data_IF_208636240310
#
_entry.id   IF_208636240310
#
_cell.length_a   1.000
_cell.length_b   1.000
_cell.length_c   1.000
_cell.angle_alpha   90.00
_cell.angle_beta   90.00
_cell.angle_gamma   90.00
#
_symmetry.space_group_name_H-M   'P 1'
#
loop_
_entity.id
_entity.type
_entity.pdbx_description
1 polymer ?
#
# COMPACT_ATOMS: atom_id res chain seq x y z
N UNK A 1 8.12 -15.06 -19.54
CA UNK A 1 8.34 -14.02 -18.54
C UNK A 1 6.71 -12.76 -18.70
N UNK A 2 6.45 -12.41 -19.92
CA UNK A 2 5.24 -12.11 -19.94
C UNK A 2 3.84 -12.72 -20.50
N UNK A 3 3.76 -13.76 -19.58
CA UNK A 3 2.93 -14.52 -20.07
C UNK A 3 1.49 -14.13 -19.82
N UNK A 4 0.99 -13.15 -20.86
CA UNK A 4 -0.59 -12.94 -20.98
C UNK A 4 -1.12 -11.79 -19.94
N UNK A 5 -0.49 -11.96 -18.52
CA UNK A 5 -0.96 -11.23 -17.35
C UNK A 5 -0.29 -9.83 -17.99
N UNK A 6 -1.37 -8.55 -17.87
CA UNK A 6 -1.33 -7.33 -17.76
C UNK A 6 -1.21 -6.69 -16.59
N UNK A 7 -0.34 -5.88 -15.91
CA UNK A 7 -0.49 -5.56 -14.55
C UNK A 7 -0.29 -3.84 -14.91
N UNK A 8 -0.65 -2.80 -13.97
CA UNK A 8 -0.78 -1.44 -13.76
C UNK A 8 -0.44 -0.59 -12.87
N UNK A 9 0.88 -0.26 -11.88
CA UNK A 9 1.08 0.03 -10.87
C UNK A 9 0.53 1.44 -10.65
N UNK A 10 0.88 2.21 -11.75
CA UNK A 10 0.67 3.51 -11.65
C UNK A 10 1.94 4.51 -11.05
N UNK A 11 2.86 3.69 -10.89
CA UNK A 11 4.14 4.09 -9.94
C UNK A 11 4.70 5.68 -10.91
N UNK A 12 4.81 5.62 -12.35
CA UNK A 12 5.69 6.78 -12.86
C UNK A 12 4.36 8.35 -12.84
N UNK A 13 2.68 7.56 -12.90
CA UNK A 13 2.07 8.64 -13.04
C UNK A 13 1.92 9.26 -11.10
N UNK A 14 1.92 8.63 -10.22
CA UNK A 14 2.01 8.69 -8.70
C UNK A 14 3.37 9.49 -8.54
N UNK A 15 4.25 9.47 -9.01
CA UNK A 15 5.88 10.50 -9.02
C UNK A 15 5.12 11.62 -9.84
N UNK A 16 5.04 11.43 -11.03
CA UNK A 16 4.50 12.57 -11.87
C UNK A 16 3.43 13.83 -10.81
N UNK A 17 2.81 13.32 -10.39
CA UNK A 17 0.98 13.66 -9.86
C UNK A 17 2.07 14.54 -8.19
N UNK A 18 2.74 13.57 -7.50
CA UNK A 18 3.17 14.07 -6.68
C UNK A 18 4.29 15.67 -6.85
N UNK A 19 5.00 14.98 -7.73
CA UNK A 19 6.28 16.20 -8.26
C UNK A 19 4.95 17.34 -8.42
N UNK A 20 3.91 17.23 -9.01
CA UNK A 20 3.26 18.54 -9.68
C UNK A 20 2.70 19.09 -8.53
N UNK A 21 2.57 18.02 -6.94
CA UNK A 21 1.99 18.77 -5.95
C UNK A 21 2.95 19.62 -5.47
N UNK A 22 3.59 19.55 -5.19
CA UNK A 22 4.74 20.31 -4.38
C UNK A 22 4.74 21.48 -5.03
N UNK A 23 5.01 21.74 -6.11
CA UNK A 23 5.06 22.91 -6.87
C UNK A 23 3.55 23.99 -7.04
N UNK A 24 2.48 23.40 -7.41
CA UNK A 24 1.50 23.96 -7.36
C UNK A 24 0.93 24.94 -6.44
N UNK A 25 1.57 25.04 -5.29
CA UNK A 25 1.41 26.60 -4.93
C UNK A 25 2.02 27.78 -4.53
N UNK A 26 2.96 27.50 -5.73
CA UNK A 26 3.98 29.03 -5.49
C UNK A 26 3.22 30.42 -5.57
N UNK A 27 3.29 31.28 -4.97
CA UNK A 27 3.29 33.18 -5.52
C UNK A 27 3.90 33.91 -5.24
N UNK A 28 3.70 34.80 -6.02
CA UNK A 28 4.39 35.85 -6.08
C UNK A 28 3.69 37.10 -5.79
N UNK A 29 4.42 38.24 -5.14
CA UNK A 29 3.85 39.15 -4.83
C UNK A 29 4.37 40.53 -5.12
N UNK A 30 3.77 41.26 -6.39
CA UNK A 30 3.92 42.76 -6.50
C UNK A 30 3.44 43.48 -5.64
N UNK A 31 5.52 44.45 -5.69
CA UNK A 31 5.09 46.25 -4.45
C UNK A 31 5.33 47.02 -5.44
N UNK A 32 4.50 48.23 -4.56
CA UNK A 32 4.90 49.12 -5.22
C UNK A 32 6.09 49.66 -4.79
N UNK A 33 6.65 51.23 -4.94
CA UNK A 33 7.66 51.82 -4.64
C UNK A 33 7.82 52.31 -3.14
N UNK A 34 6.46 51.98 -2.47
CA UNK A 34 6.68 52.58 -1.06
C UNK A 34 6.87 50.73 -0.41
N UNK A 35 7.08 49.83 -1.04
CA UNK A 35 7.28 48.17 -0.22
C UNK A 35 5.91 47.78 0.05
N UNK A 36 4.64 48.18 -0.01
CA UNK A 36 3.12 47.44 0.22
C UNK A 36 3.10 46.77 -1.04
N UNK A 37 2.23 45.35 -0.78
CA UNK A 37 2.27 44.52 -1.56
C UNK A 37 0.61 45.26 -2.64
N UNK A 38 0.92 45.27 -3.56
CA UNK A 38 -0.12 45.99 -4.32
C UNK A 38 -1.37 44.60 -4.87
N UNK A 39 -0.37 43.34 -5.04
CA UNK A 39 -0.89 42.25 -5.83
C UNK A 39 -0.10 40.77 -5.68
N UNK A 40 -1.17 40.40 -5.52
CA UNK A 40 -0.38 38.27 -5.30
C UNK A 40 -0.40 37.75 -6.14
N UNK A 41 -0.19 36.78 -7.13
CA UNK A 41 -0.52 36.33 -7.85
C UNK A 41 0.30 34.79 -7.69
N UNK A 42 -1.12 34.07 -8.18
CA UNK A 42 -0.61 32.52 -7.91
C UNK A 42 0.23 32.44 -9.44
N UNK A 43 1.56 31.21 -9.47
CA UNK A 43 1.85 30.96 -10.58
C UNK A 43 1.23 29.59 -10.86
N UNK A 44 0.79 29.74 -12.02
CA UNK A 44 0.01 28.15 -12.91
C UNK A 44 1.49 27.38 -13.08
N UNK A 45 1.14 25.87 -12.74
CA UNK A 45 1.93 25.01 -13.61
C UNK A 45 1.25 23.95 -13.91
N UNK A 46 2.38 23.25 -15.11
CA UNK A 46 0.97 22.18 -16.08
C UNK A 46 2.09 21.38 -16.21
N UNK A 47 2.17 19.76 -16.81
CA UNK A 47 2.70 19.44 -17.54
C UNK A 47 3.49 19.23 -18.96
N UNK A 48 4.13 19.71 -19.16
CA UNK A 48 4.49 19.83 -20.58
C UNK A 48 5.76 20.34 -21.24
N UNK A 49 6.19 19.98 -22.27
CA UNK A 49 7.68 20.25 -22.63
C UNK A 49 8.01 22.02 -22.74
N UNK A 50 9.29 22.06 -22.40
CA UNK A 50 9.30 23.34 -22.43
C UNK A 50 9.30 23.98 -23.85
N UNK A 51 9.61 23.32 -24.96
CA UNK A 51 9.74 23.92 -26.58
C UNK A 51 7.94 24.23 -26.95
N UNK A 52 6.95 23.00 -26.36
CA UNK A 52 5.95 23.39 -26.30
C UNK A 52 5.45 25.23 -25.76
N UNK A 53 5.89 25.35 -24.49
CA UNK A 53 5.79 26.44 -23.87
C UNK A 53 6.43 27.83 -24.62
N UNK A 54 8.07 27.82 -25.00
CA UNK A 54 8.26 28.89 -25.91
C UNK A 54 7.59 29.29 -26.98
N UNK A 55 7.14 27.50 -28.15
CA UNK A 55 6.36 27.78 -29.26
C UNK A 55 5.26 29.16 -29.08
N UNK A 56 4.45 28.60 -27.95
CA UNK A 56 2.89 29.33 -27.51
C UNK A 56 3.28 31.04 -26.56
N UNK A 57 4.80 31.25 -26.61
CA UNK A 57 5.22 32.35 -25.85
C UNK A 57 5.41 33.32 -27.53
N UNK A 58 6.01 32.45 -28.02
CA UNK A 58 6.41 33.04 -29.45
C UNK A 58 4.80 33.30 -30.43
N UNK A 59 4.26 32.70 -30.22
CA UNK A 59 2.86 32.98 -30.96
C UNK A 59 2.22 34.05 -30.85
N UNK A 60 1.92 35.05 -31.61
CA UNK A 60 1.66 36.59 -31.44
C UNK A 60 0.25 36.13 -31.68
N UNK A 61 -0.46 36.56 -31.25
CA UNK A 61 -2.29 36.25 -31.03
C UNK A 61 -2.44 37.36 -31.91
N UNK A 62 -2.56 37.26 -33.21
CA UNK A 62 -3.38 38.30 -34.26
C UNK A 62 -5.06 37.97 -34.01
N UNK A 63 -4.98 39.48 -33.96
CA UNK A 63 -6.37 40.47 -33.38
C UNK A 63 -7.25 39.35 -33.94
N UNK A 64 -7.72 38.86 -34.89
CA UNK A 64 -8.52 37.77 -36.06
C UNK A 64 -9.42 36.91 -35.44
N UNK A 65 -8.24 36.07 -34.61
CA UNK A 65 -8.89 34.48 -33.87
C UNK A 65 -9.13 34.69 -32.54
N UNK A 66 -10.66 34.47 -32.61
CA UNK A 66 -11.52 34.41 -31.57
C UNK A 66 -11.43 33.38 -30.74
N UNK A 67 -10.56 33.21 -29.91
CA UNK A 67 -9.98 32.03 -29.02
C UNK A 67 -8.53 31.68 -28.39
N UNK A 68 -7.33 32.05 -29.35
CA UNK A 68 -6.30 32.00 -28.91
C UNK A 68 -6.15 32.99 -27.14
N UNK A 69 -6.17 32.21 -26.27
CA UNK A 69 -5.49 32.63 -24.64
C UNK A 69 -4.06 33.19 -25.04
N UNK A 70 -3.75 34.18 -24.92
CA UNK A 70 -1.81 34.52 -24.74
C UNK A 70 -1.75 34.05 -23.49
N UNK A 71 -0.76 33.34 -23.55
CA UNK A 71 -0.06 32.76 -22.32
C UNK A 71 0.59 33.87 -21.56
N UNK A 72 -0.08 33.93 -20.54
CA UNK A 72 0.13 35.40 -19.24
C UNK A 72 1.70 34.55 -18.35
N UNK A 73 2.46 35.42 -17.96
CA UNK A 73 3.57 34.80 -17.37
C UNK A 73 3.41 35.76 -15.74
N UNK A 74 4.27 34.95 -15.10
CA UNK A 74 4.97 33.81 -15.14
C UNK A 74 4.49 32.63 -14.69
N UNK A 75 4.97 31.84 -15.64
CA UNK A 75 4.32 30.21 -15.45
C UNK A 75 5.37 29.31 -15.35
N UNK A 76 5.05 28.12 -14.54
CA UNK A 76 5.81 27.02 -14.38
C UNK A 76 5.46 25.86 -15.63
N UNK A 77 6.21 25.21 -15.84
CA UNK A 77 5.87 23.78 -16.59
C UNK A 77 7.02 22.69 -16.10
N UNK A 78 6.77 21.81 -16.26
CA UNK A 78 7.92 20.25 -15.82
C UNK A 78 7.67 19.36 -16.94
N UNK A 79 8.63 18.79 -17.19
CA UNK A 79 8.76 17.36 -17.93
C UNK A 79 9.55 16.02 -17.39
N UNK A 80 9.24 14.90 -17.79
CA UNK A 80 9.93 13.73 -17.61
C UNK A 80 11.28 13.99 -18.93
N UNK A 81 12.71 14.03 -18.31
CA UNK A 81 14.16 13.39 -19.39
C UNK A 81 14.10 12.18 -19.45
N UNK A 82 14.28 11.76 -18.27
CA UNK A 82 14.68 10.37 -18.42
C UNK A 82 14.60 9.41 -17.47
N UNK A 83 14.45 8.06 -17.37
CA UNK A 83 14.67 7.28 -16.76
C UNK A 83 15.68 5.91 -16.83
N UNK A 84 16.16 6.27 -15.39
CA UNK A 84 17.70 5.04 -15.26
C UNK A 84 17.99 4.21 -14.30
N UNK A 85 18.37 3.34 -14.74
CA UNK A 85 18.29 1.98 -13.86
C UNK A 85 19.46 2.32 -12.84
N UNK A 86 18.91 2.21 -11.39
CA UNK A 86 19.89 2.53 -10.41
C UNK A 86 20.68 1.71 -9.69
N UNK A 87 21.75 0.90 -10.40
CA UNK A 87 22.87 -0.15 -10.13
C UNK A 87 23.42 -0.12 -8.21
N UNK A 88 23.18 1.03 -7.67
CA UNK A 88 23.72 1.37 -6.67
C UNK A 88 22.62 0.59 -5.15
N UNK A 89 21.38 0.70 -5.98
CA UNK A 89 20.21 0.46 -4.51
C UNK A 89 19.61 -0.97 -4.96
N UNK A 90 20.40 -1.16 -6.16
CA UNK A 90 19.92 -3.28 -6.12
C UNK A 90 20.00 -3.96 -5.38
N UNK A 91 18.75 -4.24 -5.42
CA UNK A 91 18.57 -5.29 -4.26
C UNK A 91 18.29 -6.83 -4.60
N UNK A 92 18.55 -7.90 -4.25
CA UNK A 92 18.36 -9.24 -4.50
C UNK A 92 17.59 -9.47 -5.01
N UNK A 93 17.38 -10.13 -6.04
CA UNK A 93 16.13 -10.75 -6.80
C UNK A 93 15.00 -11.78 -6.16
N UNK A 94 15.79 -12.15 -5.33
CA UNK A 94 15.80 -13.56 -4.49
C UNK A 94 14.14 -13.12 -3.55
N UNK A 95 14.48 -11.80 -3.14
CA UNK A 95 13.77 -11.91 -2.12
C UNK A 95 12.32 -11.09 -2.25
N UNK A 96 10.92 -11.46 -1.63
CA UNK A 96 9.68 -11.03 -2.49
C UNK A 96 8.97 -10.33 -0.94
N UNK A 97 7.90 -9.87 -1.05
CA UNK A 97 6.98 -8.95 -0.38
C UNK A 97 5.41 -10.33 0.06
N UNK A 98 5.27 -10.63 0.92
CA UNK A 98 4.35 -11.40 1.37
C UNK A 98 3.17 -10.54 2.08
N UNK A 99 1.95 -10.99 1.32
CA UNK A 99 0.61 -10.28 2.73
C UNK A 99 -0.18 -11.30 2.75
N UNK A 100 -0.56 -11.58 3.57
CA UNK A 100 -2.20 -12.33 3.82
C UNK A 100 -3.11 -11.90 3.22
N UNK A 101 -3.98 -12.44 2.47
CA UNK A 101 -5.44 -12.04 2.03
C UNK A 101 -6.61 -11.91 2.77
N UNK A 102 -6.28 -12.57 4.10
CA UNK A 102 -6.62 -12.31 5.14
C UNK A 102 -8.31 -13.95 5.07
N UNK A 103 -8.22 -14.53 3.79
CA UNK A 103 -8.12 -15.86 3.32
C UNK A 103 -7.36 -16.95 3.73
N UNK A 104 -7.67 -17.83 4.62
CA UNK A 104 -7.02 -18.64 4.98
C UNK A 104 -6.71 -20.29 3.71
N UNK A 105 -6.60 -19.88 2.86
CA UNK A 105 -6.43 -20.44 1.77
C UNK A 105 -5.14 -19.34 0.77
N UNK A 106 -4.98 -18.21 0.64
CA UNK A 106 -4.00 -17.25 -0.14
C UNK A 106 -3.26 -15.87 0.02
N UNK A 107 -2.24 -15.74 -0.11
CA UNK A 107 -1.16 -15.08 -0.01
C UNK A 107 -0.63 -14.26 -1.08
N UNK A 108 -0.77 -12.96 -1.39
CA UNK A 108 0.04 -11.85 -2.34
C UNK A 108 1.44 -12.13 -2.18
N UNK A 109 2.00 -12.27 -3.56
CA UNK A 109 3.19 -12.36 -3.22
C UNK A 109 3.97 -11.17 -4.67
N UNK A 110 4.86 -10.22 -4.47
CA UNK A 110 5.19 -9.51 -4.76
C UNK A 110 7.07 -9.44 -4.89
N UNK A 111 7.84 -9.71 -5.77
CA UNK A 111 9.47 -9.68 -6.07
C UNK A 111 9.72 -8.19 -5.34
N UNK A 112 10.62 -8.37 -5.15
CA UNK A 112 11.32 -6.36 -4.55
C UNK A 112 11.52 -5.99 -5.63
N UNK A 113 11.32 -4.57 -5.34
CA UNK A 113 11.08 -3.66 -6.68
C UNK A 113 13.04 -3.56 -6.86
N UNK A 114 12.12 -3.04 -9.07
CA UNK A 114 13.82 -2.79 -9.32
C UNK A 114 13.61 -1.18 -9.28
N UNK A 115 15.18 -0.98 -8.94
CA UNK A 115 15.75 0.88 -8.36
C UNK A 115 15.61 1.75 -9.81
N UNK A 116 14.66 2.84 -10.19
CA UNK A 116 15.44 3.59 -11.41
C UNK A 116 15.15 5.40 -10.51
N UNK A 117 16.27 5.92 -11.21
CA UNK A 117 15.71 7.11 -10.92
C UNK A 117 15.26 8.05 -12.09
N UNK A 118 14.29 8.57 -11.53
CA UNK A 118 13.04 9.74 -12.51
C UNK A 118 13.92 10.41 -12.81
N UNK A 119 14.72 11.63 -13.86
CA UNK A 119 14.74 12.87 -14.15
C UNK A 119 13.88 13.40 -14.50
N UNK A 120 13.39 14.97 -14.08
CA UNK A 120 12.59 15.71 -14.32
C UNK A 120 13.12 16.91 -14.31
N UNK A 121 12.36 17.82 -14.95
CA UNK A 121 12.99 19.10 -15.38
C UNK A 121 11.88 19.95 -14.93
N UNK A 122 11.92 20.98 -14.14
CA UNK A 122 11.00 22.58 -13.96
C UNK A 122 11.37 23.60 -14.53
N UNK A 123 11.12 24.16 -15.48
CA UNK A 123 10.51 25.45 -15.87
C UNK A 123 10.29 26.46 -15.42
N UNK A 124 10.75 27.55 -15.34
CA UNK A 124 10.14 28.86 -14.64
C UNK A 124 10.22 30.00 -15.80
N UNK A 125 8.95 30.69 -16.33
CA UNK A 125 8.90 31.06 -17.02
C UNK A 125 8.50 32.28 -16.55
N UNK A 126 9.28 33.49 -16.82
CA UNK A 126 9.15 34.98 -16.46
C UNK A 126 9.54 36.05 -17.22
N UNK A 127 8.32 36.85 -17.59
CA UNK A 127 8.61 38.19 -17.82
C UNK A 127 9.68 39.16 -17.33
N UNK A 128 10.03 39.06 -16.11
CA UNK A 128 10.34 40.40 -15.33
C UNK A 128 11.50 39.37 -14.42
N UNK A 129 12.91 39.38 -14.27
CA UNK A 129 13.67 38.42 -13.13
C UNK A 129 13.52 38.86 -11.88
N UNK A 130 12.72 40.03 -11.66
CA UNK A 130 12.22 39.95 -9.92
C UNK A 130 11.06 38.51 -10.20
N UNK A 131 10.25 38.79 -10.25
CA UNK A 131 9.00 37.21 -10.72
C UNK A 131 10.20 36.36 -10.65
N UNK A 132 11.16 35.65 -11.41
CA UNK A 132 11.80 34.56 -11.58
C UNK A 132 12.18 34.65 -10.29
N UNK A 133 13.20 35.49 -9.84
CA UNK A 133 13.87 35.14 -8.59
C UNK A 133 12.90 34.66 -6.86
N UNK A 134 11.76 35.87 -7.42
CA UNK A 134 11.08 35.37 -6.15
C UNK A 134 10.58 33.77 -6.33
N UNK A 135 10.16 33.43 -7.28
CA UNK A 135 9.84 31.63 -7.50
C UNK A 135 11.19 30.93 -7.43
N UNK A 136 12.46 31.04 -7.65
CA UNK A 136 13.49 30.18 -7.18
C UNK A 136 13.96 30.12 -5.57
N UNK A 137 13.55 31.31 -4.85
CA UNK A 137 14.08 31.43 -3.68
C UNK A 137 12.81 30.65 -2.47
N UNK A 138 11.93 30.35 -3.44
CA UNK A 138 10.41 29.55 -2.68
C UNK A 138 10.90 28.41 -2.60
N UNK A 139 11.61 27.84 -3.51
CA UNK A 139 11.90 26.17 -3.87
C UNK A 139 13.66 25.91 -3.32
N UNK A 140 14.23 26.68 -3.39
CA UNK A 140 15.14 26.06 -3.29
C UNK A 140 15.71 25.78 -1.72
N UNK A 141 14.91 26.03 -0.73
CA UNK A 141 15.75 26.14 0.69
C UNK A 141 15.02 24.14 1.45
N UNK A 142 14.11 24.59 0.23
CA UNK A 142 12.99 22.90 0.65
C UNK A 142 14.26 21.56 0.12
N UNK A 143 15.36 21.69 -0.40
CA UNK A 143 16.05 20.78 -0.85
C UNK A 143 17.40 21.23 -0.34
N UNK A 144 17.37 20.72 0.79
CA UNK A 144 18.97 20.70 1.78
C UNK A 144 19.35 19.06 2.37
N UNK A 145 19.89 18.05 1.68
CA UNK A 145 19.58 17.95 0.47
C UNK A 145 18.88 17.72 -0.96
N UNK A 146 17.79 16.70 0.32
CA UNK A 146 16.45 16.12 -0.46
C UNK A 146 15.38 16.22 -0.14
N UNK A 147 14.37 16.37 -0.60
CA UNK A 147 12.77 16.65 -0.08
C UNK A 147 12.04 15.22 -0.24
N UNK A 148 12.23 14.76 0.93
CA UNK A 148 11.16 13.35 1.11
C UNK A 148 9.50 13.30 0.48
N UNK A 149 8.86 12.26 0.01
CA UNK A 149 7.20 12.09 -0.09
C UNK A 149 7.11 11.05 0.15
N UNK A 150 6.49 10.69 0.66
CA UNK A 150 5.77 9.38 1.12
C UNK A 150 4.54 9.11 0.20
N UNK A 151 4.90 7.90 -0.51
CA UNK A 151 3.66 7.20 -1.59
C UNK A 151 3.37 5.98 -1.00
N UNK A 152 2.22 5.77 -1.08
CA UNK A 152 1.77 4.31 -1.11
C UNK A 152 2.21 3.61 -3.19
N UNK A 153 2.88 2.80 -2.68
CA UNK A 153 3.55 2.49 -4.00
C UNK A 153 2.54 1.17 -4.51
N UNK A 154 2.23 0.07 -3.17
CA UNK A 154 1.43 -0.74 -3.36
C UNK A 154 0.26 -1.00 -2.67
N UNK A 155 -1.26 -0.59 -3.04
CA UNK A 155 -2.20 -0.31 -2.25
C UNK A 155 -2.32 -2.10 -1.35
N UNK A 156 -2.68 -2.45 -2.67
CA UNK A 156 -2.47 -3.74 -2.05
C UNK A 156 -1.92 -4.94 -1.24
N UNK A 157 -0.64 -4.42 -1.32
CA UNK A 157 0.08 -4.87 -0.23
C UNK A 157 0.89 -4.34 0.97
N UNK A 158 -0.15 -3.31 1.14
CA UNK A 158 0.15 -1.91 2.22
C UNK A 158 2.08 -1.51 1.70
N UNK A 159 2.22 -1.43 0.90
CA UNK A 159 3.50 -0.99 0.86
C UNK A 159 3.55 0.51 0.89
N UNK A 160 3.88 1.09 1.54
CA UNK A 160 4.18 2.78 1.54
C UNK A 160 5.98 2.92 1.55
N UNK A 161 6.01 4.11 0.61
CA UNK A 161 7.82 4.30 0.94
C UNK A 161 7.75 5.87 0.47
N UNK A 162 9.44 5.94 0.87
CA UNK A 162 9.30 7.49 1.11
C UNK A 162 10.35 7.62 -0.52
N UNK A 163 9.81 8.58 -1.06
CA UNK A 163 10.16 8.56 -2.15
C UNK A 163 11.55 10.39 -1.74
N UNK A 164 12.92 9.97 -2.67
CA UNK A 164 13.56 11.27 -2.48
C UNK A 164 13.80 11.95 -3.97
N UNK A 165 13.63 13.13 -3.46
CA UNK A 165 13.43 14.18 -4.52
C UNK A 165 14.85 15.19 -4.41
N UNK A 166 15.87 14.95 -5.36
CA UNK A 166 17.12 15.92 -5.34
C UNK A 166 16.88 16.77 -5.86
N UNK A 167 17.37 18.11 -5.89
CA UNK A 167 18.23 19.31 -7.06
C UNK A 167 19.20 19.11 -7.24
N UNK A 168 19.64 18.36 -8.32
CA UNK A 168 21.20 18.46 -8.93
C UNK A 168 21.28 20.05 -9.37
N UNK A 169 20.57 20.50 -10.16
CA UNK A 169 21.48 22.05 -11.03
C UNK A 169 20.06 22.61 -11.46
N UNK A 170 20.66 23.86 -11.48
CA UNK A 170 19.77 25.07 -11.56
C UNK A 170 20.27 25.66 -12.93
N UNK A 171 19.78 26.13 -13.80
CA UNK A 171 20.38 27.04 -15.07
C UNK A 171 19.11 28.25 -15.57
N UNK A 172 20.34 28.98 -15.60
CA UNK A 172 19.74 30.75 -15.57
C UNK A 172 19.58 30.65 -18.09
N UNK A 173 18.41 30.85 -18.08
CA UNK A 173 18.96 31.01 -19.75
C UNK A 173 17.73 32.82 -20.24
N UNK A 174 18.16 33.31 -20.46
CA UNK A 174 17.76 34.73 -20.85
C UNK A 174 17.90 34.80 -22.75
N UNK A 175 16.60 35.10 -22.97
CA UNK A 175 16.17 34.67 -24.29
C UNK A 175 16.25 36.41 -25.23
N UNK A 176 16.45 37.21 -24.59
CA UNK A 176 16.91 38.42 -24.50
C UNK A 176 16.77 38.96 -26.34
N UNK A 177 16.97 37.93 -27.13
CA UNK A 177 17.94 38.11 -28.86
C UNK A 177 16.93 38.57 -29.69
N UNK A 178 16.83 40.13 -29.84
CA UNK A 178 15.45 40.78 -31.04
C UNK A 178 15.75 42.02 -30.53
N UNK A 179 15.24 42.59 -31.37
CA UNK A 179 14.56 43.31 -31.54
C UNK A 179 13.39 44.18 -30.40
N UNK A 180 13.39 45.36 -29.62
CA UNK A 180 12.71 45.75 -28.66
C UNK A 180 11.32 45.65 -28.38
N UNK A 181 10.87 44.85 -29.68
CA UNK A 181 9.10 44.74 -29.92
C UNK A 181 9.33 43.19 -29.65
N UNK A 182 10.34 42.29 -29.66
CA UNK A 182 10.15 40.71 -29.57
C UNK A 182 9.91 40.94 -27.99
N UNK A 183 8.90 39.60 -27.54
CA UNK A 183 9.05 39.63 -25.90
C UNK A 183 10.06 38.47 -25.50
N UNK A 184 10.65 39.16 -24.72
CA UNK A 184 11.66 38.49 -24.01
C UNK A 184 11.36 37.64 -22.94
N UNK A 185 11.75 36.46 -22.82
CA UNK A 185 11.37 35.62 -21.72
C UNK A 185 12.56 35.08 -20.78
N UNK A 186 12.30 35.20 -19.52
CA UNK A 186 13.71 34.40 -18.59
C UNK A 186 12.78 33.03 -18.77
N UNK A 187 14.32 32.28 -18.64
CA UNK A 187 13.66 30.62 -18.17
C UNK A 187 15.05 30.50 -16.96
N UNK A 188 14.26 29.82 -16.14
CA UNK A 188 15.11 28.95 -15.15
C UNK A 188 14.69 27.64 -15.00
N UNK A 189 16.00 26.74 -14.94
CA UNK A 189 15.73 25.38 -15.74
C UNK A 189 16.13 25.22 -14.12
N UNK A 190 15.13 24.42 -13.18
CA UNK A 190 16.00 23.49 -12.58
C UNK A 190 15.51 21.94 -12.88
N UNK A 191 16.71 21.20 -12.49
CA UNK A 191 16.85 19.71 -12.93
C UNK A 191 16.78 18.67 -11.37
N UNK A 192 15.67 17.87 -11.64
CA UNK A 192 15.40 17.16 -10.73
C UNK A 192 15.75 15.57 -10.60
N UNK A 193 16.49 15.08 -9.89
CA UNK A 193 16.30 13.47 -9.62
C UNK A 193 15.77 12.67 -8.40
N UNK A 194 14.66 11.99 -8.69
CA UNK A 194 13.61 11.09 -8.46
C UNK A 194 13.65 9.73 -8.26
N UNK A 195 13.99 9.62 -6.96
CA UNK A 195 14.34 8.15 -6.82
C UNK A 195 13.15 7.19 -6.18
N UNK A 196 12.85 6.17 -8.02
CA UNK A 196 11.60 5.37 -7.60
C UNK A 196 11.87 4.06 -7.40
N UNK A 197 11.00 3.32 -7.48
CA UNK A 197 10.73 1.52 -7.37
C UNK A 197 9.49 0.97 -7.96
N UNK A 198 10.13 0.11 -8.89
CA UNK A 198 8.91 -0.33 -9.54
C UNK A 198 8.93 -1.64 -9.19
N UNK A 199 7.81 -1.79 -9.02
CA UNK A 199 7.26 -3.55 -8.42
C UNK A 199 6.89 -4.09 -9.60
N UNK A 200 6.84 -5.64 -9.91
CA UNK A 200 6.51 -6.43 -10.70
C UNK A 200 4.87 -7.09 -10.68
N UNK A 201 4.99 -7.54 -11.44
CA UNK A 201 3.44 -8.80 -10.78
C UNK A 201 3.09 -9.11 -9.68
N UNK A 202 1.60 -8.88 -9.45
CA UNK A 202 1.41 -9.28 -7.42
C UNK A 202 0.74 -11.21 -8.13
N UNK A 203 1.47 -12.09 -7.45
CA UNK A 203 0.95 -13.03 -7.71
C UNK A 203 0.13 -13.40 -6.51
N UNK A 204 -0.68 -14.40 -6.80
CA UNK A 204 -1.66 -14.90 -5.33
C UNK A 204 -0.61 -16.64 -5.55
N UNK A 205 -0.49 -16.49 -4.66
CA UNK A 205 -0.03 -18.18 -3.93
C UNK A 205 -1.03 -18.46 -3.09
N UNK A 206 -1.28 -20.30 -3.04
CA UNK A 206 -1.73 -20.92 -2.57
C UNK A 206 -0.60 -21.36 -0.90
N UNK A 207 -1.73 -21.47 0.19
CA UNK A 207 -0.63 -21.35 1.45
C UNK A 207 -0.47 -23.11 1.17
N UNK A 208 0.67 -23.95 1.75
CA UNK A 208 0.54 -25.10 2.27
C UNK A 208 0.16 -25.40 3.93
N UNK A 209 -0.93 -25.92 3.86
CA UNK A 209 -1.85 -25.60 5.27
C UNK A 209 -1.19 -27.52 5.60
N UNK A 210 -0.85 -28.08 5.44
CA UNK A 210 -0.64 -29.66 5.36
C UNK A 210 0.47 -30.24 5.28
N UNK A 211 1.78 -30.54 5.71
CA UNK A 211 3.18 -31.31 5.20
C UNK A 211 2.75 -32.93 6.26
N UNK A 212 2.85 -33.46 5.55
CA UNK A 212 3.08 -35.17 5.93
C UNK A 212 4.24 -35.38 5.78
N UNK A 213 4.88 -36.64 6.59
CA UNK A 213 6.47 -36.59 6.34
C UNK A 213 6.34 -38.02 6.91
N UNK A 214 6.29 -39.29 6.33
CA UNK A 214 6.43 -40.50 7.08
C UNK A 214 7.61 -40.89 6.79
N UNK A 215 8.13 -41.75 7.63
CA UNK A 215 9.83 -42.32 8.04
C UNK A 215 9.94 -43.79 8.11
N UNK A 216 9.46 -44.29 7.17
CA UNK A 216 9.78 -45.77 7.24
C UNK A 216 11.60 -46.56 7.70
N UNK A 217 11.27 -47.27 8.56
CA UNK A 217 12.11 -48.14 8.67
C UNK A 217 13.29 -49.38 8.06
N UNK A 218 12.39 -49.36 6.83
CA UNK A 218 12.43 -50.14 5.22
C UNK A 218 12.46 -49.42 4.21
N UNK A 219 14.01 -49.87 3.22
CA UNK A 219 13.59 -49.36 2.01
C UNK A 219 12.49 -49.43 0.94
N UNK A 220 11.93 -50.28 1.71
CA UNK A 220 10.42 -51.03 0.60
C UNK A 220 9.51 -50.23 0.80
N UNK A 221 9.32 -49.06 2.21
CA UNK A 221 8.10 -48.09 2.46
C UNK A 221 7.13 -49.46 3.03
N UNK A 222 7.65 -50.21 3.66
CA UNK A 222 5.99 -51.20 4.00
C UNK A 222 6.51 -51.20 5.87
N UNK A 223 5.77 -51.83 6.11
CA UNK A 223 5.76 -51.81 7.91
C UNK A 223 5.55 -50.37 8.75
N UNK A 224 5.92 -50.91 9.92
CA UNK A 224 5.82 -49.75 10.89
C UNK A 224 6.65 -48.31 10.34
N UNK A 225 5.90 -47.09 10.42
CA UNK A 225 6.57 -45.87 9.61
C UNK A 225 5.96 -45.20 10.96
N UNK A 226 6.75 -43.86 11.19
CA UNK A 226 6.56 -42.83 11.93
C UNK A 226 6.42 -41.33 11.14
N UNK A 227 5.35 -41.15 11.66
CA UNK A 227 4.13 -40.06 10.72
C UNK A 227 4.86 -38.76 11.60
N UNK A 228 5.15 -38.19 10.63
CA UNK A 228 5.56 -36.78 11.38
C UNK A 228 4.62 -35.53 10.66
N UNK A 229 3.42 -34.75 11.07
CA UNK A 229 2.31 -34.28 10.38
C UNK A 229 2.40 -32.60 11.03
N UNK A 230 2.73 -31.58 9.91
CA UNK A 230 2.65 -30.30 10.23
C UNK A 230 1.27 -29.65 10.02
N UNK A 231 0.39 -29.02 10.29
CA UNK A 231 -0.89 -28.54 9.61
C UNK A 231 -0.90 -27.31 10.64
N UNK A 232 -1.16 -26.09 9.56
CA UNK A 232 -1.65 -25.16 10.46
C UNK A 232 -3.10 -24.79 10.07
N UNK A 233 -4.32 -24.91 11.59
CA UNK A 233 -5.16 -24.96 11.86
C UNK A 233 -5.75 -23.32 12.16
N UNK A 234 -7.10 -22.87 12.13
CA UNK A 234 -7.60 -22.34 12.65
C UNK A 234 -7.45 -22.00 14.34
N UNK A 235 -6.83 -20.54 14.73
CA UNK A 235 -7.27 -20.70 16.50
C UNK A 235 -8.63 -20.52 16.89
N UNK A 236 -9.25 -20.20 16.51
CA UNK A 236 -10.91 -19.84 16.94
C UNK A 236 -11.26 -21.26 16.87
N UNK A 237 -11.76 -21.32 18.10
CA UNK A 237 -13.15 -22.24 18.06
C UNK A 237 -14.17 -22.73 17.00
N UNK A 238 -14.47 -23.81 16.44
CA UNK A 238 -15.91 -23.30 15.70
C UNK A 238 -17.07 -24.94 16.53
N UNK A 239 -18.25 -24.55 15.91
CA UNK A 239 -19.33 -25.19 16.66
C UNK A 239 -20.41 -25.32 15.91
N UNK A 240 -21.42 -26.00 16.05
CA UNK A 240 -22.79 -26.08 15.23
C UNK A 240 -23.80 -26.57 16.30
N UNK A 241 -24.95 -25.36 16.75
CA UNK A 241 -26.08 -25.46 17.27
C UNK A 241 -26.73 -26.71 16.93
N UNK A 242 -27.53 -27.36 17.88
CA UNK A 242 -28.71 -28.34 17.86
C UNK A 242 -29.94 -27.66 18.94
N UNK A 243 -30.88 -27.86 18.15
CA UNK A 243 -32.45 -27.33 18.23
C UNK A 243 -33.07 -28.58 19.21
N UNK A 244 -34.08 -28.24 19.77
CA UNK A 244 -35.24 -29.05 20.31
C UNK A 244 -36.24 -28.32 20.25
N UNK A 245 -37.46 -28.06 19.62
CA UNK A 245 -38.47 -27.47 19.52
C UNK A 245 -37.56 -26.11 18.66
N UNK A 246 -38.82 -25.08 19.36
CA UNK A 246 -37.69 -23.31 19.18
C UNK A 246 -36.45 -22.86 19.97
N UNK A 247 -35.90 -23.66 20.63
CA UNK A 247 -34.93 -23.78 21.65
C UNK A 247 -33.50 -24.66 21.22
N UNK A 248 -32.54 -23.51 21.39
CA UNK A 248 -30.97 -23.93 21.27
C UNK A 248 -30.71 -25.03 22.63
N UNK A 249 -30.49 -26.34 21.84
CA UNK A 249 -30.28 -27.06 23.38
C UNK A 249 -29.03 -27.83 23.11
N UNK A 250 -28.23 -27.44 22.40
CA UNK A 250 -26.64 -28.01 22.81
C UNK A 250 -25.87 -27.07 21.35
N UNK A 251 -24.25 -27.57 21.75
CA UNK A 251 -23.52 -26.46 20.75
C UNK A 251 -22.81 -27.93 20.82
N UNK A 252 -22.42 -28.11 19.42
CA UNK A 252 -21.49 -29.50 18.90
C UNK A 252 -20.19 -28.97 18.95
N UNK A 253 -19.18 -29.29 19.21
CA UNK A 253 -17.82 -28.40 18.85
C UNK A 253 -17.43 -29.37 17.26
N UNK A 254 -17.19 -28.30 16.61
CA UNK A 254 -16.30 -28.89 15.09
C UNK A 254 -15.00 -28.95 14.90
N UNK A 255 -14.41 -27.24 15.69
CA UNK A 255 -12.92 -27.07 16.04
C UNK A 255 -12.78 -26.86 17.61
N UNK A 256 -11.86 -27.39 18.32
CA UNK A 256 -11.40 -26.80 19.80
C UNK A 256 -11.05 -25.29 19.85
N UNK A 257 -10.27 -24.97 18.44
CA UNK A 257 -9.77 -23.95 18.36
C UNK A 257 -8.40 -24.18 19.41
N UNK A 258 -7.70 -22.85 19.96
CA UNK A 258 -6.62 -22.51 20.54
C UNK A 258 -5.79 -21.20 20.51
N UNK A 259 -5.01 -21.37 21.85
CA UNK A 259 -4.54 -19.93 22.10
C UNK A 259 -5.17 -19.11 22.94
N UNK A 260 -6.12 -19.59 23.27
CA UNK A 260 -7.17 -18.71 24.47
C UNK A 260 -6.69 -18.60 25.78
N UNK A 261 -7.19 -17.32 26.17
CA UNK A 261 -6.83 -17.11 28.05
C UNK A 261 -7.26 -18.68 28.46
N UNK A 262 -7.59 -18.82 29.93
CA UNK A 262 -8.02 -19.37 30.70
C UNK A 262 -9.66 -18.51 31.09
N UNK A 263 -9.83 -17.62 30.63
CA UNK A 263 -11.80 -17.68 30.48
C UNK A 263 -12.39 -18.18 29.10
N UNK A 264 -11.57 -18.53 28.24
CA UNK A 264 -11.74 -18.42 27.29
C UNK A 264 -12.97 -17.77 26.35
N UNK A 265 -13.13 -17.87 25.01
CA UNK A 265 -13.83 -16.61 24.34
C UNK A 265 -15.52 -16.98 24.48
N UNK A 266 -16.10 -15.19 24.63
CA UNK A 266 -17.66 -15.20 24.30
C UNK A 266 -18.08 -15.90 22.92
N UNK A 267 -19.01 -16.40 23.15
CA UNK A 267 -19.95 -16.97 22.08
C UNK A 267 -21.20 -16.12 21.86
N UNK A 268 -21.17 -16.23 20.52
CA UNK A 268 -22.39 -14.91 20.07
C UNK A 268 -22.89 -15.94 19.35
N UNK A 269 -24.21 -16.46 19.23
CA UNK A 269 -25.47 -17.05 18.79
C UNK A 269 -26.64 -16.30 18.05
N UNK A 270 -26.76 -16.43 16.59
CA UNK A 270 -27.41 -15.56 15.97
C UNK A 270 -28.26 -16.16 15.12
N UNK A 271 -29.24 -16.14 15.21
CA UNK A 271 -31.05 -16.30 14.14
C UNK A 271 -31.65 -15.90 14.34
N UNK A 272 -33.01 -16.49 13.49
CA UNK A 272 -34.16 -15.97 13.77
C UNK A 272 -34.94 -15.95 14.93
N UNK A 273 -34.05 -16.60 16.53
CA UNK A 273 -34.80 -16.59 17.21
C UNK A 273 -33.86 -15.68 18.34
N UNK A 274 -34.14 -15.53 19.41
CA UNK A 274 -33.51 -15.09 20.64
C UNK A 274 -33.27 -15.21 22.15
N UNK A 275 -32.08 -14.59 23.05
CA UNK A 275 -32.00 -14.72 24.33
C UNK A 275 -31.13 -16.26 24.44
N UNK A 276 -30.81 -17.55 23.38
CA UNK A 276 -29.71 -18.07 23.60
C UNK A 276 -28.49 -17.93 24.19
N UNK A 277 -28.16 -18.62 25.32
CA UNK A 277 -26.55 -18.06 25.70
C UNK A 277 -26.11 -19.59 26.19
N UNK A 278 -24.48 -19.34 26.03
CA UNK A 278 -24.07 -20.43 26.35
C UNK A 278 -22.45 -19.85 26.73
N UNK A 279 -21.80 -20.54 27.65
CA UNK A 279 -20.58 -20.79 28.37
C UNK A 279 -19.69 -21.82 27.91
N UNK A 280 -18.53 -21.18 27.95
CA UNK A 280 -17.34 -22.19 27.72
C UNK A 280 -16.53 -22.63 28.67
N UNK A 281 -16.23 -24.79 28.92
CA UNK A 281 -15.17 -25.23 29.47
C UNK A 281 -14.22 -24.92 29.10
N UNK A 282 -12.91 -24.66 29.35
CA UNK A 282 -11.76 -24.91 28.85
C UNK A 282 -10.64 -26.22 29.18
N UNK A 283 -9.63 -26.46 28.74
CA UNK A 283 -9.18 -26.93 29.26
C UNK A 283 -7.82 -26.32 28.71
N UNK A 284 -6.04 -27.18 29.27
CA UNK A 284 -4.81 -26.61 28.79
C UNK A 284 -4.96 -27.22 27.28
N UNK A 285 -4.24 -26.34 26.39
CA UNK A 285 -3.80 -26.60 25.14
C UNK A 285 -2.53 -27.60 25.19
N UNK A 286 -2.65 -28.54 24.57
CA UNK A 286 -1.49 -29.75 24.70
C UNK A 286 -0.22 -29.20 23.34
N UNK A 287 -0.43 -27.82 22.68
CA UNK A 287 0.79 -27.18 22.13
C UNK A 287 1.01 -26.20 22.35
N UNK A 288 0.14 -24.88 23.03
CA UNK A 288 0.65 -23.91 23.63
C UNK A 288 0.84 -24.00 25.11
N UNK A 289 2.19 -24.09 25.67
CA UNK A 289 1.94 -24.05 26.97
C UNK A 289 1.71 -22.90 27.64
N UNK A 290 0.79 -22.58 28.90
CA UNK A 290 0.57 -21.65 29.27
C UNK A 290 -0.99 -21.09 28.42
N UNK A 291 -1.46 -21.53 27.71
CA UNK A 291 -3.11 -21.25 27.29
C UNK A 291 -4.02 -22.83 26.98
N UNK A 292 -5.32 -22.17 26.54
CA UNK A 292 -6.39 -23.02 26.56
C UNK A 292 -6.88 -23.36 25.82
N UNK A 293 -7.94 -24.19 25.33
CA UNK A 293 -8.48 -25.01 24.08
C UNK A 293 -9.81 -24.73 24.55
N UNK A 294 -11.29 -24.52 23.90
CA UNK A 294 -12.31 -24.83 24.21
C UNK A 294 -12.65 -26.64 24.37
N UNK A 295 -12.89 -26.96 25.44
CA UNK A 295 -12.89 -28.27 26.01
C UNK A 295 -15.02 -28.94 25.25
N UNK A 296 -15.60 -28.51 25.98
CA UNK A 296 -16.77 -28.15 25.80
C UNK A 296 -17.66 -26.56 25.99
N UNK A 297 -19.05 -26.63 24.85
CA UNK A 297 -19.90 -25.98 25.43
C UNK A 297 -21.41 -26.38 26.18
N UNK A 298 -21.19 -25.35 27.13
CA UNK A 298 -22.59 -25.52 28.01
C UNK A 298 -23.71 -24.28 27.74
N UNK A 299 -25.33 -24.82 27.21
CA UNK A 299 -26.28 -23.87 27.44
C UNK A 299 -26.48 -23.46 28.85
N UNK A 300 -27.04 -22.27 28.92
CA UNK A 300 -27.01 -21.39 29.94
C UNK A 300 -28.25 -21.34 29.79
N UNK A 301 -28.59 -20.99 28.85
CA UNK A 301 -30.36 -20.65 28.18
C UNK A 301 -30.24 -20.84 27.01
N UNK A 302 -31.36 -21.71 26.24
CA UNK A 302 -31.88 -21.84 25.03
C UNK A 302 -32.36 -20.81 24.39
N UNK A 303 -33.50 -20.16 24.69
CA UNK A 303 -33.69 -19.05 24.09
C UNK A 303 -35.01 -19.11 23.44
N UNK A 304 -35.71 -18.50 22.70
CA UNK A 304 -36.89 -19.17 22.06
C UNK A 304 -37.15 -18.87 20.55
N UNK A 305 -37.77 -19.29 19.97
CA UNK A 305 -38.39 -18.74 18.33
C UNK A 305 -37.06 -18.87 17.38
N UNK A 306 -36.61 -19.88 17.51
CA UNK A 306 -35.85 -20.49 16.47
C UNK A 306 -36.50 -21.70 15.54
N UNK A 307 -36.65 -21.14 14.30
CA UNK A 307 -37.09 -21.76 13.35
C UNK A 307 -35.86 -22.50 12.51
N UNK A 308 -34.77 -22.13 12.47
CA UNK A 308 -33.46 -22.48 12.09
C UNK A 308 -32.43 -22.66 12.68
N UNK A 309 -31.41 -23.18 12.37
CA UNK A 309 -30.37 -23.60 13.37
C UNK A 309 -29.29 -22.48 12.86
N UNK A 310 -29.66 -21.85 14.30
CA UNK A 310 -28.83 -20.39 14.92
C UNK A 310 -27.00 -20.85 14.15
N UNK A 311 -26.58 -19.62 13.94
CA UNK A 311 -25.23 -19.61 13.29
C UNK A 311 -24.15 -19.19 15.04
N UNK A 312 -23.38 -20.40 15.46
CA UNK A 312 -22.44 -20.09 16.55
C UNK A 312 -21.18 -19.13 16.39
N UNK A 313 -21.08 -17.99 16.47
CA UNK A 313 -19.64 -17.28 16.55
C UNK A 313 -18.84 -17.52 17.92
N UNK A 314 -17.58 -17.64 17.90
CA UNK A 314 -16.48 -18.11 19.20
C UNK A 314 -16.19 -16.79 18.69
N UNK A 315 -15.38 -15.86 19.60
CA UNK A 315 -14.44 -14.33 19.58
C UNK A 315 -13.07 -15.80 19.56
N UNK A 316 -12.34 -14.32 18.71
CA UNK A 316 -10.84 -15.25 18.52
C UNK A 316 -10.29 -15.22 19.73
N UNK A 317 -9.00 -15.79 19.84
CA UNK A 317 -7.87 -15.67 20.91
C UNK A 317 -7.36 -14.55 20.79
N UNK A 318 -7.58 -13.80 22.13
CA UNK A 318 -6.83 -12.63 22.61
C UNK A 318 -5.46 -12.86 22.75
N UNK A 319 -4.28 -12.51 21.95
CA UNK A 319 -2.73 -13.01 22.63
C UNK A 319 -2.12 -11.49 22.81
N UNK A 320 -2.99 -10.86 23.04
CA UNK A 320 -2.38 -9.00 22.83
C UNK A 320 -1.70 -8.54 22.11
N UNK A 321 -1.32 -9.05 21.01
CA UNK A 321 -0.50 -8.75 19.57
C UNK A 321 -1.60 -8.67 18.44
N UNK A 322 -2.52 -8.09 18.08
CA UNK A 322 -3.09 -7.64 16.97
C UNK A 322 -2.85 -7.55 15.67
N UNK A 323 -2.39 -8.58 15.26
CA UNK A 323 -1.21 -8.81 14.19
C UNK A 323 -2.51 -9.64 13.11
N UNK A 324 -2.45 -9.69 11.91
CA UNK A 324 -3.54 -10.50 11.13
C UNK A 324 -2.98 -11.84 10.72
N UNK A 325 -1.70 -12.46 11.83
CA UNK A 325 -1.49 -14.06 11.72
C UNK A 325 -1.78 -14.50 13.26
N UNK A 326 -2.21 -13.91 13.83
CA UNK A 326 -3.14 -14.84 15.39
C UNK A 326 -4.37 -15.53 14.70
N UNK A 327 -4.67 -15.72 13.67
CA UNK A 327 -6.01 -16.15 13.19
C UNK A 327 -5.97 -18.07 12.77
N UNK A 328 -4.58 -18.15 12.86
CA UNK A 328 -3.79 -19.18 12.89
C UNK A 328 -2.55 -20.08 13.65
N UNK A 329 -2.62 -21.26 14.33
CA UNK A 329 -2.03 -22.10 14.81
C UNK A 329 -1.42 -23.05 13.98
N UNK A 330 0.10 -23.48 14.15
CA UNK A 330 0.95 -24.48 13.63
C UNK A 330 0.50 -25.13 14.83
N UNK A 331 0.53 -26.28 14.17
CA UNK A 331 0.36 -28.06 14.75
C UNK A 331 1.35 -28.90 14.23
N UNK A 332 2.08 -29.57 15.69
CA UNK A 332 3.21 -30.65 15.13
C UNK A 332 2.31 -31.66 15.86
N UNK A 333 2.52 -33.24 15.22
CA UNK A 333 1.81 -34.07 15.99
C UNK A 333 3.01 -35.67 15.28
N UNK A 334 3.08 -36.13 16.04
CA UNK A 334 4.16 -37.10 15.66
C UNK A 334 3.36 -38.59 16.16
N UNK A 335 3.23 -39.26 15.17
CA UNK A 335 2.26 -40.67 15.57
C UNK A 335 3.12 -42.47 15.17
N UNK A 336 2.52 -43.04 15.59
CA UNK A 336 3.56 -44.23 15.30
C UNK A 336 2.62 -45.13 14.70
N UNK A 337 3.09 -45.43 13.51
CA UNK A 337 1.58 -46.03 12.78
C UNK A 337 2.04 -47.73 12.60
N UNK A 338 0.88 -48.39 12.98
CA UNK A 338 1.51 -49.75 12.76
C UNK A 338 0.66 -50.80 11.42
N UNK A 339 1.15 -50.83 10.48
CA UNK A 339 0.37 -51.58 9.67
C UNK A 339 0.54 -52.77 9.59
#
# INVERSE_FOLDING_TARGET
>A
MFKGKTFYHSHIRKAVAAFGTIFNNINIERTDSSGNIVQTLRVPLAYSTKQKFISRIEQVPTVQSRGEVAIVLPRMGFEIISLQYDAARRVSPIHHHKKGTGSATSVKRVFTSTPYDLSLQLYVFAKNQEDGLQIIEQILPFFNPDFSITVNDLPELNITRDIKLTLDAVGYEDNSQGTFSDRSSIVWTLTFNMKLNFYGHIADQDVIKKAVVDVFQNPELTGVYTRQQYSVAPATATGTATLTGTAVSGIELTYQGGGYTENGPNITITGDGSGARASVVMETDPINTGKHRVKSVTISDGGSGYTSVPTVTFEAPDDGNQSVDDTYRFLEEFDTVYE
#
